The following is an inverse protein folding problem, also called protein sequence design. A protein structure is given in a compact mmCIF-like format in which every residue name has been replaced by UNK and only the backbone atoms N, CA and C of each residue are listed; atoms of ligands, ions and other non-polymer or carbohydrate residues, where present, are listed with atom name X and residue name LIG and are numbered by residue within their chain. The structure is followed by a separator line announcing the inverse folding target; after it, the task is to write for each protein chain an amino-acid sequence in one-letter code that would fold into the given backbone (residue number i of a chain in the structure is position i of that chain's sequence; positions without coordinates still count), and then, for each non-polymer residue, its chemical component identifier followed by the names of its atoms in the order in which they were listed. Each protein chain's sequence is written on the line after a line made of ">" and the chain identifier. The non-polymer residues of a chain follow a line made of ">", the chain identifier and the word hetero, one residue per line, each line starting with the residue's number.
data_IF_133197714332
#
_entry.id   IF_133197714332
#
_cell.length_a   1.000
_cell.length_b   1.000
_cell.length_c   1.000
_cell.angle_alpha   90.00
_cell.angle_beta   90.00
_cell.angle_gamma   90.00
#
_symmetry.space_group_name_H-M   'P 1'
#
loop_
_entity.id
_entity.type
_entity.pdbx_description
1 polymer ?
#
# COMPACT_ATOMS: atom_id res chain seq x y z
N UNK A 1 1.27 -23.24 2.64
CA UNK A 1 1.71 -22.87 1.42
C UNK A 1 0.79 -22.67 0.73
N UNK A 2 0.63 -20.77 1.07
CA UNK A 2 -0.90 -20.32 -0.16
C UNK A 2 -0.51 -20.88 -1.86
N UNK A 3 -1.96 -21.81 -2.08
CA UNK A 3 -1.72 -21.72 -3.29
C UNK A 3 -1.31 -21.01 -4.10
N UNK A 4 -1.17 -21.96 -5.66
CA UNK A 4 -0.34 -20.92 -6.69
C UNK A 4 -1.75 -19.94 -6.84
N UNK A 5 -1.11 -18.72 -6.42
CA UNK A 5 -1.46 -17.48 -7.15
C UNK A 5 -1.32 -17.15 -8.13
N UNK A 6 -2.38 -17.12 -9.34
CA UNK A 6 -2.31 -16.94 -10.67
C UNK A 6 -1.62 -15.54 -10.74
N UNK A 7 -0.81 -15.03 -11.83
CA UNK A 7 0.01 -14.01 -11.81
C UNK A 7 0.79 -13.34 -10.74
N UNK A 8 1.13 -14.34 -10.02
CA UNK A 8 2.17 -14.05 -8.30
C UNK A 8 2.95 -12.89 -8.99
N UNK A 9 4.27 -13.24 -9.80
CA UNK A 9 4.97 -12.48 -10.77
C UNK A 9 4.61 -11.04 -10.98
N UNK A 10 3.42 -10.83 -11.74
CA UNK A 10 3.63 -9.69 -11.82
C UNK A 10 2.53 -8.47 -10.25
N UNK A 11 2.00 -9.43 -9.62
CA UNK A 11 1.70 -8.62 -8.26
C UNK A 11 2.78 -8.41 -7.94
N UNK A 12 3.74 -9.23 -7.71
CA UNK A 12 4.99 -8.86 -6.65
C UNK A 12 5.93 -7.80 -7.39
N UNK A 13 5.62 -7.55 -8.69
CA UNK A 13 6.18 -6.03 -9.25
C UNK A 13 5.42 -4.76 -9.14
N UNK A 14 3.98 -5.21 -9.23
CA UNK A 14 3.62 -3.93 -8.79
C UNK A 14 3.93 -3.68 -7.20
N UNK A 15 3.37 -4.76 -6.57
CA UNK A 15 4.03 -4.36 -5.03
C UNK A 15 5.68 -3.67 -4.71
N UNK A 16 6.57 -4.29 -4.94
CA UNK A 16 7.54 -3.78 -5.20
C UNK A 16 7.84 -2.04 -6.18
N UNK A 17 6.83 -1.86 -6.87
CA UNK A 17 6.64 -0.74 -7.49
C UNK A 17 6.34 0.47 -6.27
N UNK A 18 5.29 0.11 -6.00
CA UNK A 18 4.35 0.83 -4.78
C UNK A 18 5.05 1.45 -3.68
N UNK A 19 5.89 0.26 -3.31
CA UNK A 19 7.02 0.29 -1.84
C UNK A 19 7.93 1.13 -1.84
N UNK A 20 8.38 0.82 -3.81
CA UNK A 20 9.96 2.15 -3.88
C UNK A 20 9.00 3.17 -3.77
N UNK A 21 8.21 3.80 -4.19
CA UNK A 21 7.36 5.26 -4.03
C UNK A 21 7.04 5.47 -2.89
N UNK A 22 6.95 4.95 -1.30
CA UNK A 22 7.04 5.10 -0.42
C UNK A 22 8.41 5.32 0.04
N UNK A 23 9.44 4.11 -0.24
CA UNK A 23 10.80 4.61 0.40
C UNK A 23 11.29 5.54 -0.38
N UNK A 24 11.28 5.92 -1.40
CA UNK A 24 11.41 7.17 -1.95
C UNK A 24 11.44 8.59 -1.31
N UNK A 25 10.30 8.67 -1.43
CA UNK A 25 9.48 9.86 -0.50
C UNK A 25 9.73 9.70 1.52
N UNK A 26 10.14 8.60 1.83
CA UNK A 26 10.66 8.70 3.01
C UNK A 26 11.89 9.08 3.44
N UNK A 27 12.74 9.02 2.18
CA UNK A 27 13.70 9.51 2.01
C UNK A 27 14.65 10.74 2.07
N UNK A 28 13.43 11.17 0.72
CA UNK A 28 13.57 12.88 0.56
C UNK A 28 12.10 12.99 -0.05
N UNK A 29 11.62 13.42 0.78
CA UNK A 29 9.72 14.50 0.49
C UNK A 29 10.17 14.92 -1.15
N UNK A 30 11.29 15.51 -1.66
CA UNK A 30 11.05 16.25 -2.66
C UNK A 30 11.55 15.56 -3.94
N UNK A 31 11.78 14.73 -3.98
CA UNK A 31 12.20 13.46 -4.75
C UNK A 31 10.35 13.15 -5.33
N UNK A 32 9.61 13.45 -5.45
CA UNK A 32 8.01 13.43 -5.67
C UNK A 32 8.09 12.84 -7.48
N UNK A 33 8.79 13.71 -8.26
CA UNK A 33 8.62 13.17 -9.50
C UNK A 33 9.19 11.55 -9.89
N UNK A 34 10.11 11.09 -8.67
CA UNK A 34 10.69 9.48 -8.75
C UNK A 34 9.62 8.69 -8.10
N UNK A 35 8.73 9.11 -7.11
CA UNK A 35 7.55 8.27 -6.71
C UNK A 35 6.53 8.31 -7.38
N UNK A 36 6.50 9.77 -8.07
CA UNK A 36 5.00 9.50 -9.25
C UNK A 36 5.58 8.92 -10.35
N UNK A 37 6.82 8.72 -10.75
CA UNK A 37 7.67 7.66 -11.93
C UNK A 37 6.84 6.01 -12.00
N UNK A 38 7.77 5.61 -10.59
CA UNK A 38 7.18 4.28 -9.89
C UNK A 38 5.81 4.06 -9.85
N UNK A 39 4.68 5.19 -9.04
CA UNK A 39 3.29 4.46 -9.57
C UNK A 39 2.60 4.69 -10.77
N UNK A 40 3.12 5.50 -11.78
CA UNK A 40 2.81 5.69 -13.28
C UNK A 40 2.80 4.11 -13.51
N UNK A 41 4.56 3.83 -13.70
CA UNK A 41 5.08 2.36 -14.34
C UNK A 41 3.57 1.47 -13.66
N UNK A 42 3.62 0.96 -12.00
CA UNK A 42 2.92 0.55 -11.75
C UNK A 42 1.47 0.67 -12.42
N UNK A 43 0.88 1.34 -12.29
CA UNK A 43 -0.59 1.70 -12.98
C UNK A 43 -0.65 1.08 -13.91
N UNK A 44 0.34 1.39 -15.02
CA UNK A 44 0.50 1.13 -16.37
C UNK A 44 0.62 -0.70 -16.94
N UNK A 45 1.83 -1.35 -15.96
CA UNK A 45 1.33 -2.80 -15.53
C UNK A 45 -0.01 -3.06 -15.50
N UNK A 46 -0.62 -2.78 -14.66
CA UNK A 46 -1.48 -3.69 -13.90
C UNK A 46 -2.61 -3.05 -15.28
N UNK A 47 -2.66 -1.98 -16.22
CA UNK A 47 -3.96 -1.87 -16.88
C UNK A 47 -3.52 -2.61 -18.03
N UNK A 48 -2.32 -2.70 -18.48
CA UNK A 48 -1.80 -3.47 -19.60
C UNK A 48 -1.86 -5.01 -19.24
N UNK A 49 -2.12 -5.77 -18.15
CA UNK A 49 -2.13 -6.99 -17.51
C UNK A 49 -3.33 -7.28 -17.01
N UNK A 50 -4.49 -6.24 -17.09
CA UNK A 50 -5.70 -6.47 -17.00
C UNK A 50 -5.61 -6.62 -15.34
N UNK A 51 -4.73 -6.55 -14.12
CA UNK A 51 -4.97 -7.18 -13.07
C UNK A 51 -5.52 -6.04 -12.28
N UNK A 52 -6.23 -6.61 -10.90
CA UNK A 52 -7.18 -5.55 -10.38
C UNK A 52 -6.29 -5.36 -8.88
N UNK A 53 -6.27 -3.87 -9.04
CA UNK A 53 -5.55 -3.47 -7.24
C UNK A 53 -6.74 -3.20 -6.50
N UNK A 54 -5.84 -3.79 -5.14
CA UNK A 54 -7.06 -3.73 -4.19
C UNK A 54 -7.64 -1.98 -4.18
N UNK A 55 -8.87 -1.55 -3.53
CA UNK A 55 -9.26 -0.54 -3.54
C UNK A 55 -8.30 0.15 -2.26
N UNK A 56 -7.78 -0.37 -1.09
CA UNK A 56 -6.86 0.62 -0.47
C UNK A 56 -5.85 0.96 -0.84
N UNK A 57 -4.58 0.62 -2.02
CA UNK A 57 -3.85 0.72 -2.50
C UNK A 57 -4.50 1.64 -3.16
N UNK A 58 -5.38 1.35 -4.44
CA UNK A 58 -5.98 2.51 -5.21
C UNK A 58 -6.50 3.87 -4.82
N UNK A 59 -6.53 3.94 -3.62
CA UNK A 59 -7.28 4.88 -2.73
C UNK A 59 -6.14 6.21 -2.74
N UNK A 60 -4.86 5.54 -2.23
CA UNK A 60 -3.70 6.49 -2.26
C UNK A 60 -2.94 6.83 -3.40
N UNK A 61 -3.42 6.48 -4.46
CA UNK A 61 -2.89 6.92 -5.48
C UNK A 61 -3.52 8.05 -6.43
N UNK A 62 -2.99 8.90 -7.05
CA UNK A 62 -4.01 9.84 -7.77
C UNK A 62 -4.51 9.53 -9.23
N UNK A 63 -5.41 9.94 -9.12
CA UNK A 63 -5.95 8.79 -11.32
C UNK A 63 -5.87 9.95 -11.38
N UNK A 64 -5.24 11.54 -11.71
CA UNK A 64 -4.30 12.29 -12.67
C UNK A 64 -3.36 11.29 -13.39
N UNK A 65 -2.12 12.30 -12.26
CA UNK A 65 -0.78 12.36 -12.48
C UNK A 65 0.06 10.97 -12.04
N UNK A 66 -1.12 10.28 -11.22
CA UNK A 66 -0.39 8.96 -10.13
C UNK A 66 0.60 9.70 -9.26
N UNK A 67 0.80 10.86 -8.40
CA UNK A 67 1.17 10.86 -7.93
C UNK A 67 0.56 9.72 -6.07
N UNK A 68 1.77 9.33 -5.40
CA UNK A 68 0.80 8.98 -3.58
C UNK A 68 0.60 10.05 -3.47
N UNK A 69 -0.36 9.66 -2.60
CA UNK A 69 -1.68 10.40 -1.90
C UNK A 69 -0.98 10.24 -0.38
N UNK A 70 0.02 10.84 0.15
CA UNK A 70 0.32 10.79 1.39
C UNK A 70 0.03 12.50 2.32
N UNK A 71 -0.79 12.00 3.14
CA UNK A 71 -2.12 13.25 3.74
C UNK A 71 -0.65 14.44 4.16
N UNK A 72 -0.82 15.63 4.57
CA UNK A 72 0.25 17.00 4.64
C UNK A 72 1.23 16.60 3.52
N UNK A 73 2.07 15.41 2.95
CA UNK A 73 2.76 16.33 1.73
C UNK A 73 2.88 16.09 0.16
N UNK A 74 2.18 15.32 -0.10
CA UNK A 74 1.48 15.38 -1.28
C UNK A 74 -0.20 15.11 -1.46
N UNK A 75 -0.69 15.29 -0.45
CA UNK A 75 -2.35 15.66 -0.81
C UNK A 75 -2.63 15.82 0.53
N UNK A 76 -4.12 17.06 0.38
CA UNK A 76 -4.83 17.17 1.55
C UNK A 76 -5.89 16.58 1.59
N UNK A 77 -6.18 16.18 2.70
CA UNK A 77 -7.27 14.84 3.17
C UNK A 77 -7.94 15.97 4.20
N UNK A 78 -9.73 16.16 4.01
CA UNK A 78 -10.62 16.90 4.72
C UNK A 78 -11.84 15.94 4.95
N UNK A 79 -12.03 16.10 6.06
CA UNK A 79 -13.72 15.66 6.44
C UNK A 79 -14.55 16.86 5.87
N UNK A 80 -15.33 16.47 4.91
CA UNK A 80 -16.73 17.27 4.64
C UNK A 80 -17.94 16.92 5.01
N UNK A 81 -18.96 17.80 5.34
CA UNK A 81 -20.47 17.48 5.58
C UNK A 81 -20.90 17.95 3.91
N UNK A 82 -21.95 17.31 2.99
CA UNK A 82 -22.63 17.44 1.74
C UNK A 82 -24.27 16.28 1.84
N UNK A 83 -24.45 17.27 1.80
CA UNK A 83 -26.43 16.68 2.01
C UNK A 83 -26.62 15.87 2.91
N UNK A 84 -26.14 16.12 4.04
CA UNK A 84 -26.20 15.13 5.70
C UNK A 84 -25.08 14.04 5.67
N UNK A 85 -24.54 13.76 4.54
CA UNK A 85 -23.47 12.33 4.60
C UNK A 85 -21.67 13.58 4.83
N UNK A 86 -21.30 12.26 5.70
CA UNK A 86 -19.92 13.16 5.90
C UNK A 86 -18.63 12.14 4.76
N UNK A 87 -17.86 12.98 4.27
CA UNK A 87 -17.09 12.70 2.95
C UNK A 87 -15.46 12.93 3.07
N UNK A 88 -14.82 11.95 3.10
CA UNK A 88 -13.61 12.23 3.22
C UNK A 88 -12.61 12.39 1.37
N UNK A 89 -12.61 13.83 1.77
CA UNK A 89 -12.04 14.64 0.15
C UNK A 89 -10.32 14.79 0.24
N UNK A 90 -9.69 13.60 -0.77
CA UNK A 90 -8.64 13.99 -0.96
C UNK A 90 -7.71 14.59 -2.38
N UNK A 91 -7.58 15.89 -1.98
CA UNK A 91 -6.95 16.28 -2.95
C UNK A 91 -5.26 17.01 -3.26
N UNK A 92 -4.82 16.65 -4.49
CA UNK A 92 -3.54 16.02 -4.55
C UNK A 92 -3.25 17.51 -5.28
N UNK A 93 -1.94 17.67 -4.32
CA UNK A 93 -1.09 19.02 -4.90
C UNK A 93 -0.82 19.26 -5.60
N UNK A 94 -0.34 18.26 -6.33
CA UNK A 94 0.07 18.72 -7.36
C UNK A 94 -0.93 18.72 -8.94
N UNK A 95 -1.67 18.34 -8.94
CA UNK A 95 -2.47 18.46 -10.27
C UNK A 95 -4.25 18.78 -9.64
N UNK A 96 -4.45 19.15 -8.34
CA UNK A 96 -5.21 19.43 -8.16
C UNK A 96 -6.72 18.71 -8.12
N UNK A 97 -6.46 17.50 -9.03
CA UNK A 97 -7.73 16.43 -8.59
C UNK A 97 -8.12 16.15 -7.25
N UNK A 98 -9.05 16.33 -7.02
CA UNK A 98 -9.79 15.65 -6.00
C UNK A 98 -10.39 14.07 -5.78
N UNK A 99 -10.35 13.33 -4.91
CA UNK A 99 -10.98 11.79 -4.94
C UNK A 99 -11.97 11.96 -3.20
N UNK A 100 -13.61 11.53 -3.84
CA UNK A 100 -14.15 11.80 -2.37
C UNK A 100 -14.64 10.19 -2.25
N UNK A 101 -14.70 9.66 -0.94
CA UNK A 101 -15.13 8.62 -0.22
C UNK A 101 -16.15 8.92 0.48
N UNK A 102 -17.11 8.43 0.72
CA UNK A 102 -18.16 7.99 1.52
C UNK A 102 -17.48 7.93 2.97
N UNK A 103 -17.74 8.37 4.56
CA UNK A 103 -17.49 7.76 5.31
C UNK A 103 -18.83 7.64 5.82
N UNK A 104 -19.06 5.78 5.60
CA UNK A 104 -19.80 5.02 6.07
C UNK A 104 -19.63 4.30 7.45
N UNK A 105 -19.33 3.95 8.31
CA UNK A 105 -19.01 3.11 9.57
C UNK A 105 -19.59 2.01 9.20
N UNK A 106 -20.88 1.56 8.32
CA UNK A 106 -21.39 0.38 7.57
C UNK A 106 -20.80 -0.41 6.72
N UNK A 107 -19.72 0.55 6.01
CA UNK A 107 -19.16 0.02 4.66
C UNK A 107 -17.78 -0.65 4.94
N UNK A 108 -17.87 -1.91 4.25
CA UNK A 108 -16.20 -2.64 3.96
C UNK A 108 -16.33 -2.87 2.97
N UNK A 109 -14.84 -2.89 2.96
CA UNK A 109 -14.46 -3.10 1.34
C UNK A 109 -14.31 -4.46 1.03
N UNK A 110 -14.80 -5.18 0.10
CA UNK A 110 -14.68 -6.56 -0.42
C UNK A 110 -13.74 -7.72 0.02
N UNK A 111 -11.99 -7.11 -0.13
CA UNK A 111 -11.17 -7.54 0.65
C UNK A 111 -11.18 -8.06 2.15
N UNK A 112 -12.49 -6.82 3.01
CA UNK A 112 -12.29 -7.01 4.25
C UNK A 112 -13.22 -7.86 4.61
N UNK A 113 -14.43 -8.05 3.88
CA UNK A 113 -15.19 -9.31 4.43
C UNK A 113 -14.82 -10.73 4.51
N UNK A 114 -15.77 -10.78 5.72
CA UNK A 114 -14.82 -12.20 6.35
C UNK A 114 -15.62 -13.44 5.03
N UNK A 115 -16.25 -13.47 4.69
CA UNK A 115 -16.35 -14.17 3.21
C UNK A 115 -15.53 -14.19 2.32
N UNK A 116 -15.05 -12.90 1.69
CA UNK A 116 -14.15 -12.65 1.27
C UNK A 116 -12.02 -13.67 1.78
N UNK A 117 -11.98 -13.57 3.12
CA UNK A 117 -11.33 -14.38 3.53
C UNK A 117 -11.24 -15.46 3.83
N UNK A 118 -12.57 -16.47 3.72
CA UNK A 118 -12.09 -17.77 4.08
C UNK A 118 -11.69 -18.78 2.91
N UNK A 119 -11.77 -18.37 1.70
CA UNK A 119 -11.05 -18.45 0.70
C UNK A 119 -9.61 -18.70 0.75
N UNK A 120 -9.27 -17.65 1.62
CA UNK A 120 -7.91 -17.29 1.93
C UNK A 120 -7.11 -18.27 2.87
N UNK A 121 -8.30 -18.46 4.31
CA UNK A 121 -7.81 -19.25 4.87
C UNK A 121 -7.87 -20.93 5.37
N UNK A 122 -9.04 -21.48 3.83
CA UNK A 122 -8.87 -22.38 4.04
C UNK A 122 -7.41 -23.09 3.12
N UNK A 123 -6.56 -22.22 2.70
CA UNK A 123 -5.33 -22.84 2.60
C UNK A 123 -4.44 -22.52 3.49
N UNK A 124 -4.50 -21.65 4.79
CA UNK A 124 -3.78 -21.84 5.56
C UNK A 124 -3.96 -22.86 6.94
N UNK A 125 -2.94 -23.73 6.35
CA UNK A 125 -3.10 -24.56 7.90
C UNK A 125 -1.96 -24.27 8.74
N UNK A 126 -2.85 -24.41 10.11
CA UNK A 126 -2.52 -23.70 11.59
C UNK A 126 -0.62 -23.54 11.56
N UNK A 127 -0.27 -22.63 12.11
CA UNK A 127 1.76 -22.76 11.99
C UNK A 127 1.98 -23.96 12.91
N UNK A 128 2.58 -24.76 12.16
CA UNK A 128 3.62 -25.96 13.38
C UNK A 128 4.51 -25.11 13.79
N UNK A 129 4.51 -25.45 15.24
CA UNK A 129 5.34 -24.53 16.66
C UNK A 129 6.44 -24.19 15.97
N UNK A 130 7.47 -23.27 15.84
CA UNK A 130 8.76 -23.48 15.76
C UNK A 130 9.49 -24.05 16.54
N UNK A 131 10.61 -24.64 16.54
CA UNK A 131 11.40 -25.40 17.03
C UNK A 131 11.82 -24.19 17.75
N UNK A 132 12.14 -24.29 19.52
CA UNK A 132 12.89 -23.22 20.15
C UNK A 132 14.42 -23.25 20.17
N UNK A 133 15.07 -22.69 19.16
CA UNK A 133 16.11 -22.36 19.52
C UNK A 133 17.23 -21.38 20.15
N UNK A 134 17.39 -21.42 21.22
CA UNK A 134 17.73 -20.49 21.88
C UNK A 134 19.54 -20.44 21.52
N UNK A 135 19.62 -19.96 20.87
CA UNK A 135 21.35 -19.30 20.82
C UNK A 135 21.75 -18.42 21.57
N UNK A 136 22.73 -18.58 22.57
CA UNK A 136 23.33 -17.33 23.08
C UNK A 136 24.30 -16.34 22.51
N UNK A 137 24.10 -15.22 22.93
CA UNK A 137 25.07 -14.24 22.13
C UNK A 137 26.57 -14.22 22.52
N UNK A 138 27.46 -14.18 22.09
CA UNK A 138 28.65 -14.23 22.56
C UNK A 138 29.05 -12.72 22.43
N UNK A 139 29.02 -11.91 23.73
CA UNK A 139 29.62 -10.53 24.00
C UNK A 139 31.10 -10.67 23.77
N UNK A 140 31.63 -9.75 22.84
CA UNK A 140 33.36 -9.52 22.44
C UNK A 140 33.17 -8.03 22.04
N UNK A 141 33.56 -7.13 22.52
CA UNK A 141 34.07 -5.17 22.11
C UNK A 141 35.90 -5.98 22.05
N UNK A 142 36.13 -5.23 20.95
CA UNK A 142 37.66 -5.03 20.81
C UNK A 142 37.89 -3.79 21.22
N UNK A 143 38.84 -3.33 22.22
CA UNK A 143 39.94 -1.95 22.59
C UNK A 143 40.41 -1.97 21.39
N UNK A 144 40.57 -0.51 21.44
CA UNK A 144 41.17 0.22 20.16
C UNK A 144 42.18 1.02 20.80
N UNK A 145 43.86 0.82 20.95
CA UNK A 145 44.64 1.76 21.07
C UNK A 145 45.24 2.53 19.93
N UNK A 146 44.81 3.75 20.19
CA UNK A 146 46.03 4.68 19.61
C UNK A 146 45.53 5.87 20.76
#
# INVERSE_FOLDING_TARGET
>A
MAGPVKDREAFQRLSFLYQAAHCVLAQDPMNQALARFYCYTERTIAKRLVLRRDPSVKRTLCRGCSSLLIPGLTCTQRQRRCRGQRWTVQTCLTCQRSQRFLNDPDHLLWGDRPEAQLGSQADLKPPQPLPNAAHPIPAHLPEEKV
#
